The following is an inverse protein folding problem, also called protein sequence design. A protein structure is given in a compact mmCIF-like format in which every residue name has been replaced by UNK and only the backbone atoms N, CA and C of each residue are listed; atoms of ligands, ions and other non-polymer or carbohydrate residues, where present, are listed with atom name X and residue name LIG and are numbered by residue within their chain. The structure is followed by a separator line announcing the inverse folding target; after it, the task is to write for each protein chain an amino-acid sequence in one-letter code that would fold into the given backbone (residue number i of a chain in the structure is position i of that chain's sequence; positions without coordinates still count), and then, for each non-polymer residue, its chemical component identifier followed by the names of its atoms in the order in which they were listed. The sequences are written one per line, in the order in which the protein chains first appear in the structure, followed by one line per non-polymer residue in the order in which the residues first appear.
data_IF_191409117554
#
_entry.id   IF_191409117554
#
_cell.length_a   1.000
_cell.length_b   1.000
_cell.length_c   1.000
_cell.angle_alpha   90.00
_cell.angle_beta   90.00
_cell.angle_gamma   90.00
#
_symmetry.space_group_name_H-M   'P 1'
#
loop_
_entity.id
_entity.type
_entity.pdbx_description
1 polymer ?
#
# COMPACT_ATOMS: atom_id res chain seq x y z
N UNK A 1 -6.80 -17.20 -8.54
CA UNK A 1 -6.45 -16.10 -7.93
C UNK A 1 -7.38 -15.42 -7.23
N UNK A 2 -8.16 -15.52 -6.04
CA UNK A 2 -8.87 -14.28 -5.28
C UNK A 2 -9.39 -13.21 -5.33
N UNK A 3 -10.65 -12.85 -5.07
CA UNK A 3 -10.62 -11.38 -5.20
C UNK A 3 -10.11 -10.86 -3.92
N UNK A 4 -9.52 -9.72 -3.75
CA UNK A 4 -9.06 -8.60 -2.55
C UNK A 4 -9.70 -7.49 -2.63
N UNK A 5 -10.05 -6.83 -1.69
CA UNK A 5 -10.22 -5.40 -1.55
C UNK A 5 -9.26 -5.29 -0.47
N UNK A 6 -9.41 -3.66 -0.11
CA UNK A 6 -8.67 -3.03 0.70
C UNK A 6 -9.94 -2.29 1.25
N UNK A 7 -9.92 -1.92 2.74
CA UNK A 7 -10.77 -0.96 3.47
C UNK A 7 -9.71 -0.01 3.88
N UNK A 8 -10.08 1.29 3.68
CA UNK A 8 -8.88 2.04 4.55
C UNK A 8 -10.10 2.85 5.68
N UNK A 9 -9.47 2.56 6.99
CA UNK A 9 -10.54 2.98 8.25
C UNK A 9 -8.98 4.09 8.52
N UNK A 10 -9.95 5.01 8.53
CA UNK A 10 -9.40 6.49 9.31
C UNK A 10 -9.69 6.92 10.20
N UNK A 11 -9.55 6.92 11.61
CA UNK A 11 -10.12 7.33 12.84
C UNK A 11 -9.74 8.59 13.24
N UNK A 12 -9.95 9.22 14.41
CA UNK A 12 -9.40 10.39 14.89
C UNK A 12 -8.13 10.23 15.24
N UNK A 13 -7.17 9.58 15.63
CA UNK A 13 -6.06 8.93 16.40
C UNK A 13 -5.10 8.06 16.00
N UNK A 14 -5.86 7.26 14.94
CA UNK A 14 -4.74 6.18 13.90
C UNK A 14 -5.51 5.94 12.88
N UNK A 15 -4.87 5.34 12.00
CA UNK A 15 -5.68 4.56 10.66
C UNK A 15 -5.15 3.61 10.55
N UNK A 16 -5.76 2.61 9.80
CA UNK A 16 -5.26 1.48 9.29
C UNK A 16 -5.90 0.98 8.00
N UNK A 17 -5.11 0.06 7.69
CA UNK A 17 -5.30 -0.72 6.11
C UNK A 17 -5.78 -2.18 6.04
N UNK A 18 -7.10 -2.53 5.69
CA UNK A 18 -7.28 -3.93 6.03
C UNK A 18 -7.66 -4.47 4.91
N UNK A 19 -6.52 -5.39 4.67
CA UNK A 19 -7.25 -5.96 3.20
C UNK A 19 -8.23 -7.31 3.72
N UNK A 20 -9.66 -7.29 2.56
CA UNK A 20 -10.78 -8.26 2.75
C UNK A 20 -10.61 -9.46 1.74
N UNK A 21 -11.15 -10.88 1.69
CA UNK A 21 -10.72 -11.49 0.93
C UNK A 21 -11.95 -12.27 1.35
N UNK A 22 -12.44 -13.77 -0.04
CA UNK A 22 -13.14 -14.61 0.46
C UNK A 22 -12.49 -16.17 0.36
N UNK A 23 -12.35 -16.79 1.10
CA UNK A 23 -11.58 -18.27 1.30
C UNK A 23 -12.89 -19.23 1.81
N UNK A 24 -12.76 -20.27 1.41
CA UNK A 24 -14.08 -20.99 1.32
C UNK A 24 -15.11 -20.73 1.95
N UNK A 25 -15.68 -20.09 1.48
CA UNK A 25 -17.10 -19.39 1.33
C UNK A 25 -17.11 -18.35 2.96
N UNK A 26 -16.25 -18.02 3.36
CA UNK A 26 -16.06 -16.97 4.88
C UNK A 26 -15.30 -16.09 4.14
N UNK A 27 -15.23 -14.57 4.82
CA UNK A 27 -14.76 -13.36 4.65
C UNK A 27 -13.47 -13.43 5.70
N UNK A 28 -12.41 -13.29 4.92
CA UNK A 28 -11.22 -13.02 5.96
C UNK A 28 -10.60 -11.68 6.03
N UNK A 29 -10.25 -11.12 6.97
CA UNK A 29 -9.64 -9.73 7.24
C UNK A 29 -8.51 -9.97 7.48
N UNK A 30 -7.83 -9.11 6.94
CA UNK A 30 -5.83 -9.46 7.76
C UNK A 30 -5.91 -7.67 7.38
N UNK A 31 -5.28 -7.25 9.04
CA UNK A 31 -4.97 -5.37 9.04
C UNK A 31 -3.54 -5.56 8.73
N UNK A 32 -3.06 -5.10 7.33
CA UNK A 32 -1.98 -5.09 6.94
C UNK A 32 -0.97 -3.80 6.82
N UNK A 33 -1.62 -2.71 7.58
CA UNK A 33 -1.16 -1.86 8.08
C UNK A 33 -1.65 -0.69 8.94
N UNK A 34 -0.99 0.16 9.40
CA UNK A 34 -1.41 0.84 10.98
C UNK A 34 -0.58 2.35 11.05
N UNK A 35 -1.06 3.32 10.91
CA UNK A 35 -0.53 4.73 11.28
C UNK A 35 -1.20 5.67 12.45
N UNK A 36 -0.12 6.75 13.19
CA UNK A 36 -0.62 7.52 14.13
C UNK A 36 -1.46 8.52 13.20
N UNK A 37 -2.76 9.07 13.63
CA UNK A 37 -3.31 10.32 13.47
C UNK A 37 -3.77 10.96 14.04
N UNK A 38 -3.90 12.06 13.67
CA UNK A 38 -4.29 13.40 14.35
C UNK A 38 -4.73 14.47 13.93
N UNK A 39 -5.51 15.45 14.55
CA UNK A 39 -4.98 17.20 14.23
C UNK A 39 -4.42 17.76 14.20
N UNK A 40 -4.05 18.33 13.75
CA UNK A 40 -2.69 19.29 13.72
C UNK A 40 -3.00 20.82 14.03
N UNK A 41 -2.62 21.81 14.90
CA UNK A 41 -3.04 23.15 14.86
C UNK A 41 -2.79 23.84 14.11
N UNK A 42 -3.05 24.56 13.68
CA UNK A 42 -3.14 25.42 11.99
C UNK A 42 -3.68 26.91 12.64
N UNK A 43 -2.88 28.01 12.41
CA UNK A 43 -3.64 29.51 12.72
C UNK A 43 -4.74 29.34 13.73
N UNK A 44 -4.65 28.70 14.54
CA UNK A 44 -5.14 28.59 15.69
C UNK A 44 -6.20 27.42 15.66
N UNK A 45 -6.58 26.54 14.21
CA UNK A 45 -7.98 25.75 14.12
C UNK A 45 -6.96 24.94 14.61
N UNK A 46 -7.89 23.56 14.77
CA UNK A 46 -7.55 22.10 14.42
C UNK A 46 -7.86 21.30 13.31
N UNK A 47 -7.16 21.26 12.38
CA UNK A 47 -7.04 20.34 11.62
C UNK A 47 -6.62 19.06 10.86
N UNK A 48 -7.00 18.58 9.75
CA UNK A 48 -6.92 17.44 9.34
C UNK A 48 -5.41 17.46 7.95
N UNK A 49 -4.25 17.15 8.50
CA UNK A 49 -3.53 16.74 7.57
C UNK A 49 -3.59 16.32 6.57
N UNK A 50 -4.32 16.70 5.65
CA UNK A 50 -4.27 16.00 3.98
C UNK A 50 -2.89 15.11 3.62
N UNK A 51 -2.17 16.07 3.32
CA UNK A 51 -1.33 15.61 2.89
C UNK A 51 -0.42 14.34 3.55
N UNK A 52 -0.15 14.15 4.37
CA UNK A 52 0.24 13.22 5.30
C UNK A 52 -0.47 12.20 5.32
N UNK A 53 -2.03 12.15 5.90
CA UNK A 53 -3.10 11.50 5.02
C UNK A 53 -3.08 10.53 3.84
N UNK A 54 -2.66 11.49 2.49
CA UNK A 54 -2.93 10.86 1.42
C UNK A 54 -1.63 10.14 1.22
N UNK A 55 -0.63 10.20 1.86
CA UNK A 55 0.89 9.78 1.68
C UNK A 55 0.50 8.03 2.66
N UNK A 56 -0.21 8.57 3.73
CA UNK A 56 -0.98 7.12 4.47
C UNK A 56 -1.50 6.23 3.53
N UNK A 57 -2.18 6.21 3.35
CA UNK A 57 -3.39 5.61 2.32
C UNK A 57 -2.63 5.34 1.07
N UNK A 58 -1.21 6.10 0.32
CA UNK A 58 -0.65 5.38 -1.14
C UNK A 58 0.29 4.73 -0.59
N UNK A 59 1.18 5.14 0.37
CA UNK A 59 2.30 3.98 0.78
C UNK A 59 1.76 2.77 1.63
N UNK A 60 1.10 2.18 1.66
CA UNK A 60 0.23 1.21 2.47
C UNK A 60 0.25 -0.21 2.16
N UNK A 61 1.29 -0.72 1.64
CA UNK A 61 1.24 -2.45 1.21
C UNK A 61 1.84 -2.82 0.15
N UNK A 62 2.13 -3.88 -0.19
CA UNK A 62 3.23 -4.93 0.68
C UNK A 62 4.77 -3.87 1.73
N UNK A 63 4.95 -4.91 2.25
CA UNK A 63 6.28 -4.45 3.26
C UNK A 63 7.32 -3.79 2.32
N UNK A 64 7.26 -4.60 1.00
CA UNK A 64 8.57 -3.97 0.10
C UNK A 64 7.68 -3.38 -1.49
N UNK A 65 6.38 -3.20 -1.25
CA UNK A 65 6.16 -2.00 -2.77
C UNK A 65 6.81 -1.19 -2.80
N UNK A 66 7.16 -0.61 -1.63
CA UNK A 66 7.82 1.11 -2.13
C UNK A 66 8.67 1.05 -2.40
N UNK A 67 9.88 -0.01 -1.38
CA UNK A 67 11.28 -0.43 -2.15
C UNK A 67 11.30 -0.63 -3.31
N UNK A 68 10.50 -1.89 -3.66
CA UNK A 68 10.67 -2.25 -4.73
C UNK A 68 10.20 -1.11 -5.93
N UNK A 69 9.34 -0.34 -6.06
CA UNK A 69 9.09 0.89 -6.47
C UNK A 69 10.26 1.60 -6.75
N UNK A 70 11.27 2.13 -5.12
CA UNK A 70 12.05 2.82 -5.21
C UNK A 70 13.28 2.76 -6.26
N UNK A 71 13.65 1.22 -6.06
CA UNK A 71 14.85 0.70 -6.43
C UNK A 71 14.43 0.19 -7.77
N UNK A 72 13.29 -0.36 -8.67
CA UNK A 72 12.98 -0.17 -10.10
C UNK A 72 13.09 1.00 -10.89
N UNK A 73 12.97 2.44 -10.32
CA UNK A 73 12.82 3.67 -10.72
C UNK A 73 14.30 3.93 -10.69
N UNK A 74 15.18 3.55 -10.11
CA UNK A 74 16.60 3.62 -10.24
C UNK A 74 17.14 2.47 -11.07
N UNK A 75 16.80 1.63 -11.01
CA UNK A 75 17.21 0.17 -12.18
C UNK A 75 16.65 0.54 -13.83
N UNK A 76 15.45 1.58 -13.68
CA UNK A 76 15.43 1.88 -14.90
C UNK A 76 15.80 2.86 -15.72
N UNK A 77 16.32 3.76 -14.90
CA UNK A 77 17.18 5.22 -15.03
C UNK A 77 18.56 4.61 -15.04
N UNK A 78 19.29 3.77 -14.98
CA UNK A 78 20.43 3.12 -14.80
C UNK A 78 20.27 1.96 -16.44
N UNK A 79 19.10 1.76 -16.98
CA UNK A 79 19.19 0.74 -18.07
C UNK A 79 18.87 -0.41 -17.89
N UNK A 80 18.96 -1.07 -16.86
CA UNK A 80 18.74 -2.23 -16.79
C UNK A 80 17.98 -3.11 -16.47
N UNK A 81 16.27 -2.35 -16.98
CA UNK A 81 15.78 -2.91 -17.79
C UNK A 81 15.55 -2.43 -19.46
N UNK A 82 14.91 -2.53 -20.53
CA UNK A 82 14.64 -2.49 -21.42
C UNK A 82 13.55 -1.45 -21.78
N UNK A 83 12.08 -1.99 -20.99
CA UNK A 83 11.14 -1.74 -20.57
C UNK A 83 10.23 -1.65 -19.24
N UNK A 84 9.01 -0.85 -19.22
CA UNK A 84 8.27 -0.91 -17.82
C UNK A 84 7.68 -2.49 -17.51
N UNK A 85 7.27 -2.49 -18.94
CA UNK A 85 6.60 -3.77 -18.74
C UNK A 85 7.54 -5.32 -18.61
N UNK A 86 9.05 -5.28 -19.13
CA UNK A 86 9.83 -6.08 -18.82
C UNK A 86 10.42 -6.08 -17.27
N UNK A 87 10.77 -5.04 -16.48
CA UNK A 87 10.41 -4.50 -15.16
C UNK A 87 9.23 -4.96 -13.99
N UNK A 88 8.57 -4.95 -14.92
CA UNK A 88 6.82 -5.22 -14.23
C UNK A 88 6.74 -6.81 -14.06
N UNK A 89 7.26 -7.70 -15.28
CA UNK A 89 6.99 -8.77 -15.36
C UNK A 89 8.14 -9.50 -14.35
N UNK A 90 9.69 -8.98 -14.62
CA UNK A 90 10.10 -9.18 -13.29
C UNK A 90 10.13 -9.28 -12.04
N UNK A 91 9.55 -8.10 -11.79
CA UNK A 91 9.29 -8.14 -10.00
C UNK A 91 8.04 -8.82 -10.01
N UNK A 92 6.98 -8.99 -10.74
CA UNK A 92 6.29 -10.32 -10.16
C UNK A 92 6.32 -11.42 -10.73
N UNK A 93 7.58 -12.28 -11.55
CA UNK A 93 8.20 -13.22 -10.80
C UNK A 93 8.92 -13.00 -9.86
N UNK A 94 9.98 -12.36 -9.33
CA UNK A 94 10.66 -12.24 -8.42
C UNK A 94 10.12 -11.84 -6.71
N UNK A 95 8.93 -11.55 -6.75
CA UNK A 95 7.68 -11.46 -5.54
C UNK A 95 6.68 -11.64 -5.79
N UNK A 96 6.90 -13.12 -5.43
CA UNK A 96 6.06 -14.44 -5.97
C UNK A 96 4.49 -13.40 -5.17
N UNK A 97 3.79 -12.96 -5.39
CA UNK A 97 2.23 -12.67 -5.57
C UNK A 97 1.05 -14.02 -4.96
N UNK A 98 1.23 -13.88 -3.72
CA UNK A 98 0.52 -14.85 -3.28
C UNK A 98 -0.94 -14.27 -3.51
N UNK A 99 -2.29 -14.81 -3.93
CA UNK A 99 -3.31 -14.57 -4.52
C UNK A 99 -4.35 -15.80 -3.96
N UNK A 100 -4.79 -16.03 -3.17
CA UNK A 100 -5.53 -17.05 -2.21
C UNK A 100 -5.44 -19.10 -2.79
N UNK A 101 -6.57 -18.57 -3.50
CA UNK A 101 -6.46 -19.51 -4.79
C UNK A 101 -6.87 -19.05 -6.09
#
# INVERSE_FOLDING_TARGET
MAAYYLAVDIGASSGRHILGHMENGKMVLEEIYRFENGMIKKDGELCWEFDRLFKEVVNAGPGEAAAIGNITAQMLKAEEFKTIEEARTIIHESFGVKVYK
#
